data_IF_735784043061
#
_entry.id   IF_735784043061
#
_cell.length_a   1.000
_cell.length_b   1.000
_cell.length_c   1.000
_cell.angle_alpha   90.00
_cell.angle_beta   90.00
_cell.angle_gamma   90.00
#
_symmetry.space_group_name_H-M   'P 1'
#
loop_
_entity.id
_entity.type
_entity.pdbx_description
1 polymer ?
#
# COMPACT_ATOMS: atom_id res chain seq x y z
N UNK A 1 -71.12 33.50 0.59
CA UNK A 1 -69.62 33.77 1.14
C UNK A 1 -68.78 33.06 0.96
N UNK A 2 -67.94 33.90 0.57
CA UNK A 2 -66.38 32.75 -0.70
C UNK A 2 -65.90 32.35 1.15
N UNK A 3 -65.01 31.22 0.60
CA UNK A 3 -63.65 30.75 0.66
C UNK A 3 -63.50 29.70 0.20
N UNK A 4 -62.70 30.16 -1.12
CA UNK A 4 -60.81 29.64 -1.13
C UNK A 4 -60.51 28.45 -1.90
N UNK A 5 -60.51 28.20 -2.68
CA UNK A 5 -59.85 27.45 -3.66
C UNK A 5 -57.99 26.96 -2.86
N UNK A 6 -57.89 25.66 -2.47
CA UNK A 6 -56.47 25.65 -2.50
C UNK A 6 -55.27 24.92 -3.16
N UNK A 7 -54.56 25.69 -3.82
CA UNK A 7 -53.89 25.25 -4.68
C UNK A 7 -52.98 23.99 -3.78
N UNK A 8 -52.78 22.85 -4.27
CA UNK A 8 -51.98 21.87 -3.92
C UNK A 8 -50.83 22.02 -4.48
N UNK A 9 -49.39 22.38 -4.02
CA UNK A 9 -48.43 22.21 -4.83
C UNK A 9 -47.59 21.39 -4.34
N UNK A 10 -47.66 20.61 -5.61
CA UNK A 10 -46.78 18.94 -5.26
C UNK A 10 -45.17 19.36 -5.28
N UNK A 11 -44.76 19.41 -4.75
CA UNK A 11 -43.40 19.45 -4.25
C UNK A 11 -42.62 18.10 -4.63
N UNK A 12 -42.18 17.95 -6.26
CA UNK A 12 -41.36 17.01 -6.19
C UNK A 12 -39.55 17.22 -5.21
N UNK A 13 -40.03 16.28 -4.72
CA UNK A 13 -38.84 15.87 -3.65
C UNK A 13 -37.62 15.33 -4.55
N UNK A 14 -37.11 15.59 -5.94
CA UNK A 14 -35.94 15.04 -5.91
C UNK A 14 -34.97 14.47 -5.32
N UNK A 15 -34.55 13.59 -5.43
CA UNK A 15 -33.54 12.52 -4.36
C UNK A 15 -32.78 12.82 -4.94
N UNK A 16 -31.56 14.32 -4.23
CA UNK A 16 -30.81 14.50 -4.70
C UNK A 16 -29.51 13.12 -4.44
N UNK A 17 -29.62 12.06 -5.05
CA UNK A 17 -28.64 10.97 -4.87
C UNK A 17 -27.16 11.58 -5.24
N UNK A 18 -26.35 12.18 -4.12
CA UNK A 18 -25.06 12.62 -3.98
C UNK A 18 -24.58 11.00 -4.02
N UNK A 19 -23.71 10.82 -5.10
CA UNK A 19 -22.35 9.51 -5.50
C UNK A 19 -22.09 10.00 -3.95
N UNK A 20 -21.95 9.10 -3.06
CA UNK A 20 -21.09 8.99 -1.92
C UNK A 20 -19.79 8.01 -3.17
N UNK A 21 -19.03 9.58 -3.35
CA UNK A 21 -17.47 9.20 -3.88
C UNK A 21 -16.98 8.16 -2.92
N UNK A 22 -16.87 6.55 -3.57
CA UNK A 22 -16.31 5.50 -2.56
C UNK A 22 -15.23 5.71 -3.09
N UNK A 23 -14.48 5.96 -1.72
CA UNK A 23 -12.86 6.27 -1.72
C UNK A 23 -12.48 4.75 -2.18
N UNK A 24 -11.59 4.62 -2.70
CA UNK A 24 -10.62 3.40 -3.43
C UNK A 24 -9.92 2.45 -2.21
N UNK A 25 -10.84 1.45 -1.48
CA UNK A 25 -10.36 0.12 -0.95
C UNK A 25 -9.07 0.22 -1.32
N UNK A 26 -7.64 0.35 -0.53
CA UNK A 26 -7.33 -1.13 -1.10
C UNK A 26 -6.34 -1.99 -0.21
N UNK A 27 -5.90 -2.83 -0.46
CA UNK A 27 -4.93 -3.75 0.20
C UNK A 27 -3.30 -4.33 0.56
N UNK A 28 -2.60 -3.77 1.46
CA UNK A 28 -1.25 -3.96 0.88
C UNK A 28 -0.42 -5.54 1.25
N UNK A 29 -0.34 -5.75 0.08
CA UNK A 29 0.60 -6.92 0.33
C UNK A 29 1.81 -6.98 0.56
N UNK A 30 2.58 -7.66 1.33
CA UNK A 30 4.34 -7.94 1.76
C UNK A 30 4.55 -9.33 1.73
N UNK A 31 5.32 -9.76 0.49
CA UNK A 31 5.81 -10.74 0.14
C UNK A 31 7.18 -11.26 1.18
N UNK A 32 7.43 -11.75 1.85
CA UNK A 32 8.89 -11.75 2.86
C UNK A 32 9.04 -13.57 2.09
N UNK A 33 10.54 -13.18 1.76
CA UNK A 33 10.82 -14.76 1.76
C UNK A 33 10.99 -15.55 2.52
N UNK A 34 10.11 -17.16 2.61
CA UNK A 34 10.16 -17.66 3.78
C UNK A 34 11.47 -18.64 3.98
N UNK A 35 12.40 -18.11 4.81
CA UNK A 35 13.78 -18.39 4.95
C UNK A 35 13.63 -20.01 5.43
N UNK A 36 12.64 -20.88 6.29
CA UNK A 36 12.30 -21.66 6.62
C UNK A 36 11.61 -22.96 5.40
N UNK A 37 11.60 -22.34 4.48
CA UNK A 37 10.84 -23.18 2.95
C UNK A 37 11.84 -24.39 2.60
N UNK A 38 11.14 -25.57 2.57
CA UNK A 38 11.96 -26.72 1.60
C UNK A 38 12.70 -26.15 0.98
N UNK A 39 13.60 -27.00 0.59
CA UNK A 39 15.07 -27.35 -0.27
C UNK A 39 14.14 -27.49 -2.03
N UNK A 40 14.13 -26.90 -2.63
CA UNK A 40 13.34 -27.50 -4.04
C UNK A 40 14.43 -27.75 -4.79
N UNK A 41 14.00 -28.17 -6.32
CA UNK A 41 14.89 -28.08 -7.58
C UNK A 41 14.82 -27.23 -7.87
N UNK A 42 16.03 -26.69 -8.70
CA UNK A 42 15.62 -25.40 -9.89
C UNK A 42 14.70 -24.88 -10.72
N UNK A 43 13.78 -26.50 -11.53
CA UNK A 43 13.26 -26.50 -12.52
C UNK A 43 11.64 -26.66 -11.64
N UNK A 44 11.61 -26.82 -10.18
CA UNK A 44 10.35 -26.28 -9.59
C UNK A 44 10.60 -24.93 -9.02
N UNK A 45 11.66 -24.62 -8.59
CA UNK A 45 11.29 -23.22 -8.63
C UNK A 45 11.28 -22.22 -9.17
N UNK A 46 11.58 -22.51 -10.71
CA UNK A 46 11.12 -21.59 -12.05
C UNK A 46 9.81 -21.57 -12.43
N UNK A 47 8.96 -23.34 -12.09
CA UNK A 47 8.00 -23.53 -12.71
C UNK A 47 7.00 -22.71 -11.19
N UNK A 48 7.25 -22.77 -10.28
CA UNK A 48 6.71 -22.11 -9.39
C UNK A 48 6.73 -20.25 -9.63
N UNK A 49 7.73 -19.77 -10.35
CA UNK A 49 8.01 -18.15 -10.24
C UNK A 49 7.00 -18.17 -11.60
N UNK A 50 7.25 -18.77 -12.88
CA UNK A 50 5.99 -18.87 -13.71
C UNK A 50 4.80 -18.63 -13.68
N UNK A 51 4.23 -19.55 -12.57
CA UNK A 51 2.90 -19.97 -12.30
C UNK A 51 2.52 -18.49 -10.95
N UNK A 52 4.02 -17.86 -10.14
CA UNK A 52 3.42 -16.96 -9.82
C UNK A 52 3.20 -15.41 -11.03
N UNK A 53 4.30 -15.11 -11.85
CA UNK A 53 3.82 -14.50 -12.48
C UNK A 53 2.73 -14.22 -13.51
N UNK A 54 1.94 -15.63 -13.97
CA UNK A 54 0.90 -15.70 -14.97
C UNK A 54 -0.05 -15.38 -13.64
N UNK A 55 -0.25 -15.79 -12.24
CA UNK A 55 -1.07 -15.25 -11.45
C UNK A 55 -1.39 -13.62 -11.22
N UNK A 56 0.10 -12.93 -11.10
CA UNK A 56 0.12 -11.58 -11.50
C UNK A 56 -0.83 -11.30 -12.80
N UNK A 57 -0.33 -11.54 -13.90
CA UNK A 57 -1.10 -10.91 -14.75
C UNK A 57 -2.28 -11.22 -15.04
N UNK A 58 -2.90 -12.35 -14.49
CA UNK A 58 -4.47 -12.48 -14.68
C UNK A 58 -5.22 -12.01 -13.55
N UNK A 59 -4.42 -11.45 -12.49
CA UNK A 59 -5.15 -10.58 -11.17
C UNK A 59 -5.08 -9.30 -11.56
N UNK A 60 -4.15 -9.02 -12.46
CA UNK A 60 -4.16 -7.40 -13.31
C UNK A 60 -5.14 -7.39 -14.18
N UNK A 61 -5.45 -8.34 -15.40
CA UNK A 61 -6.32 -8.19 -16.01
C UNK A 61 -8.13 -8.25 -15.50
N UNK A 62 -7.86 -8.76 -14.25
CA UNK A 62 -9.07 -9.05 -13.70
C UNK A 62 -9.33 -7.60 -13.05
N UNK A 63 -8.54 -6.78 -12.92
CA UNK A 63 -8.79 -5.32 -12.11
C UNK A 63 -8.62 -5.34 -10.60
N UNK A 64 -7.96 -6.69 -10.47
CA UNK A 64 -7.91 -6.86 -8.75
C UNK A 64 -6.69 -6.36 -8.54
N UNK A 65 -5.23 -6.99 -9.22
CA UNK A 65 -4.13 -6.07 -8.96
C UNK A 65 -4.02 -4.50 -9.54
N UNK A 66 -3.33 -3.79 -8.72
CA UNK A 66 -3.33 -2.13 -9.38
C UNK A 66 -1.54 -2.13 -9.41
N UNK A 67 -0.73 -3.08 -8.59
CA UNK A 67 0.06 -2.71 -8.49
C UNK A 67 1.65 -3.69 -8.12
N UNK A 68 2.30 -4.25 -8.74
CA UNK A 68 3.16 -5.05 -8.61
C UNK A 68 4.49 -4.74 -8.38
N UNK A 69 5.64 -5.24 -7.54
CA UNK A 69 7.01 -5.06 -7.59
C UNK A 69 7.96 -6.08 -6.54
N UNK A 70 8.97 -6.76 -7.40
CA UNK A 70 10.02 -7.23 -6.49
C UNK A 70 10.96 -6.24 -5.71
N UNK A 71 11.11 -6.79 -4.52
CA UNK A 71 12.44 -5.80 -4.03
C UNK A 71 13.67 -7.40 -4.27
N UNK A 72 14.76 -6.05 -4.41
CA UNK A 72 16.20 -6.38 -4.60
C UNK A 72 16.42 -7.59 -2.78
N UNK A 73 17.09 -8.53 -3.75
CA UNK A 73 16.99 -9.74 -2.63
C UNK A 73 15.88 -10.94 -2.64
N UNK A 74 14.56 -10.68 -2.76
CA UNK A 74 13.68 -11.38 -2.97
C UNK A 74 12.80 -11.04 -2.20
N UNK A 75 11.24 -11.62 -2.37
CA UNK A 75 10.24 -10.91 -2.20
C UNK A 75 9.38 -9.98 -2.87
N UNK A 76 8.57 -9.26 -2.45
CA UNK A 76 7.95 -8.02 -3.29
C UNK A 76 6.59 -7.45 -2.67
N UNK A 77 6.31 -6.63 -3.31
CA UNK A 77 4.91 -6.19 -2.78
C UNK A 77 3.53 -6.49 -3.96
N UNK A 78 2.37 -6.11 -3.03
CA UNK A 78 0.73 -5.73 -4.02
C UNK A 78 0.51 -5.12 -3.67
N UNK A 79 -0.38 -4.51 -4.61
CA UNK A 79 -1.23 -3.68 -4.26
C UNK A 79 -3.01 -3.69 -4.91
N UNK A 80 -4.04 -4.19 -4.24
CA UNK A 80 -5.02 -5.04 -4.82
C UNK A 80 -6.27 -4.19 -4.01
N UNK A 81 -7.13 -3.95 -5.16
CA UNK A 81 -8.42 -3.20 -4.99
C UNK A 81 -9.35 -3.53 -4.06
N UNK A 82 -8.86 -3.73 -3.41
CA UNK A 82 -10.33 -4.49 -2.00
C UNK A 82 -9.21 -3.67 -0.63
N UNK A 83 -10.25 -3.44 0.71
CA UNK A 83 -10.12 -3.43 1.64
C UNK A 83 -10.47 -4.76 2.48
N UNK A 84 -10.86 -5.43 2.03
CA UNK A 84 -10.90 -7.16 2.60
C UNK A 84 -9.92 -7.69 2.44
N UNK A 85 -8.69 -7.36 3.84
CA UNK A 85 -8.15 -8.73 3.56
C UNK A 85 -8.48 -10.55 3.48
N UNK A 86 -9.75 -11.04 3.36
CA UNK A 86 -10.41 -12.12 3.04
C UNK A 86 -10.45 -12.07 2.04
N UNK A 87 -11.09 -11.03 0.91
CA UNK A 87 -11.17 -10.94 -0.16
C UNK A 87 -9.50 -11.46 -1.18
N UNK A 88 -8.71 -10.36 -0.38
CA UNK A 88 -7.32 -10.12 -0.94
C UNK A 88 -6.53 -11.76 -0.75
N UNK A 89 -6.66 -12.47 0.57
CA UNK A 89 -6.56 -14.09 1.14
C UNK A 89 -6.69 -14.90 -0.12
N UNK A 90 -8.33 -14.56 -0.69
CA UNK A 90 -8.79 -15.60 -1.57
C UNK A 90 -7.97 -15.56 -3.32
N UNK A 91 -7.84 -14.06 -3.30
CA UNK A 91 -7.16 -13.48 -4.59
C UNK A 91 -5.90 -14.28 -4.92
N UNK A 92 -5.12 -14.25 -3.74
CA UNK A 92 -3.83 -14.33 -3.51
C UNK A 92 -3.51 -15.95 -3.60
N UNK A 93 -4.73 -17.00 -2.54
CA UNK A 93 -4.28 -18.32 -2.89
C UNK A 93 -4.30 -19.20 -4.28
N UNK A 94 -4.66 -18.60 -5.24
CA UNK A 94 -4.44 -19.34 -6.75
C UNK A 94 -2.90 -19.57 -6.92
N UNK A 95 -2.01 -18.47 -5.97
CA UNK A 95 -0.69 -18.68 -6.50
C UNK A 95 0.15 -19.75 -6.19
N UNK A 96 0.78 -20.19 -6.97
CA UNK A 96 1.55 -21.55 -6.78
C UNK A 96 2.70 -21.11 -5.76
N UNK A 97 2.99 -20.17 -5.80
CA UNK A 97 4.50 -19.81 -4.78
C UNK A 97 4.06 -19.70 -4.19
N UNK A 98 3.06 -18.40 -2.89
CA UNK A 98 2.23 -18.53 -2.14
C UNK A 98 1.88 -19.96 -1.43
N UNK A 99 0.98 -20.66 -2.32
CA UNK A 99 1.03 -22.22 -1.88
C UNK A 99 1.43 -22.76 -1.40
N UNK A 100 2.98 -22.94 -2.15
CA UNK A 100 4.30 -23.64 -1.72
C UNK A 100 4.81 -22.70 -0.72
N UNK A 101 4.43 -21.68 0.22
CA UNK A 101 5.16 -21.13 0.83
C UNK A 101 6.07 -20.72 0.66
N UNK A 102 6.82 -20.17 -0.35
CA UNK A 102 8.07 -19.39 -1.10
C UNK A 102 8.26 -18.01 -0.27
N UNK A 103 7.06 -17.53 -0.10
CA UNK A 103 6.90 -16.09 0.23
C UNK A 103 5.87 -16.65 2.21
N UNK A 104 5.86 -15.78 3.23
CA UNK A 104 5.45 -15.10 4.06
C UNK A 104 4.45 -14.25 3.57
N UNK A 105 3.13 -13.73 3.78
CA UNK A 105 2.20 -13.33 3.26
C UNK A 105 1.49 -12.44 4.14
N UNK A 106 1.83 -11.48 4.30
CA UNK A 106 0.94 -10.18 5.65
C UNK A 106 0.10 -9.31 4.46
N UNK A 107 -0.69 -9.17 4.80
CA UNK A 107 -2.13 -8.14 4.41
C UNK A 107 -2.22 -7.20 5.32
N UNK A 108 -1.99 -5.87 4.80
CA UNK A 108 -2.90 -5.06 5.62
C UNK A 108 -3.85 -3.88 4.77
N UNK A 109 -4.94 -3.61 5.15
CA UNK A 109 -5.77 -2.42 4.45
C UNK A 109 -4.50 -1.43 4.71
N UNK A 110 -4.97 -0.56 3.29
CA UNK A 110 -3.40 0.64 3.08
C UNK A 110 -4.52 1.60 2.97
N UNK A 111 -4.04 3.15 3.02
CA UNK A 111 -4.44 4.27 2.80
C UNK A 111 -3.38 4.76 2.46
N UNK A 112 -2.99 5.64 1.34
CA UNK A 112 -2.17 6.40 1.28
C UNK A 112 -2.59 7.84 1.70
N UNK A 113 -1.19 8.60 2.49
CA UNK A 113 -1.71 9.65 3.35
C UNK A 113 -0.58 10.69 1.82
N UNK A 114 0.24 10.05 1.24
CA UNK A 114 0.55 10.95 0.45
C UNK A 114 0.92 10.35 -1.22
N UNK A 115 0.91 10.69 -2.02
CA UNK A 115 0.59 10.03 -3.43
C UNK A 115 -0.60 9.22 -3.49
N UNK A 116 -1.34 8.94 -4.32
CA UNK A 116 -1.99 7.46 -4.27
C UNK A 116 -1.46 6.15 -5.09
N UNK A 117 -2.67 5.36 -5.61
CA UNK A 117 -1.90 4.26 -5.94
C UNK A 117 -2.84 4.01 -8.06
N UNK A 118 -2.08 3.94 -8.55
CA UNK A 118 -2.69 3.80 -10.18
C UNK A 118 -2.02 2.93 -11.32
N UNK A 119 -3.41 2.34 -11.43
CA UNK A 119 -3.05 1.45 -12.64
C UNK A 119 -2.29 1.71 -13.69
N UNK A 120 -0.90 1.85 -13.93
CA UNK A 120 -0.12 1.86 -15.00
C UNK A 120 0.08 1.16 -16.63
N UNK A 121 -0.46 1.62 -17.70
CA UNK A 121 -0.61 0.69 -18.74
C UNK A 121 0.29 0.28 -19.75
N UNK A 122 0.92 -0.43 -20.21
CA UNK A 122 1.61 -0.65 -21.07
C UNK A 122 1.33 0.52 -22.66
N UNK A 123 2.63 0.87 -23.04
CA UNK A 123 3.27 0.68 -22.45
C UNK A 123 4.06 1.28 -21.16
N UNK A 124 5.07 0.36 -20.31
CA UNK A 124 5.32 1.45 -19.05
C UNK A 124 7.16 0.97 -18.83
N UNK A 125 7.53 1.93 -17.94
CA UNK A 125 8.97 2.09 -17.65
C UNK A 125 9.21 1.17 -15.89
N UNK A 126 9.99 0.70 -16.19
CA UNK A 126 10.16 -0.17 -14.88
C UNK A 126 11.60 0.93 -14.18
N UNK A 127 11.16 1.74 -12.94
CA UNK A 127 11.89 1.98 -11.51
C UNK A 127 12.46 1.47 -10.46
N UNK A 128 13.69 1.95 -9.86
CA UNK A 128 14.13 1.44 -8.05
C UNK A 128 13.91 2.75 -7.85
N UNK A 129 13.27 2.15 -6.50
CA UNK A 129 13.04 3.27 -5.55
C UNK A 129 13.24 2.85 -4.19
N UNK A 130 13.25 3.48 -3.08
CA UNK A 130 14.01 3.27 -1.97
C UNK A 130 12.34 3.19 -1.14
N UNK A 131 12.41 1.99 -0.63
CA UNK A 131 10.79 1.62 -0.11
C UNK A 131 11.69 1.44 1.27
N UNK A 132 10.90 2.20 2.55
CA UNK A 132 11.36 1.73 4.02
C UNK A 132 9.54 1.53 4.59
N UNK A 133 9.89 0.98 5.52
CA UNK A 133 9.12 0.35 5.82
C UNK A 133 9.06 0.62 7.59
N UNK A 134 7.92 1.34 8.40
CA UNK A 134 8.06 1.77 9.60
C UNK A 134 7.00 0.69 10.16
N UNK A 135 7.83 -0.14 10.97
CA UNK A 135 6.88 -1.25 11.98
C UNK A 135 7.02 -0.79 13.43
N UNK A 136 5.40 -0.77 13.78
CA UNK A 136 5.57 -0.12 14.93
C UNK A 136 5.45 -0.99 16.25
N UNK A 137 6.82 -0.44 17.13
CA UNK A 137 6.54 -1.06 18.79
C UNK A 137 6.22 -0.40 19.38
N UNK A 138 5.31 -0.71 20.37
CA UNK A 138 4.58 0.09 21.37
C UNK A 138 5.37 -0.65 22.65
N UNK A 139 6.10 0.47 23.54
CA UNK A 139 6.57 -0.31 24.65
C UNK A 139 5.80 0.51 25.58
N UNK A 140 6.35 -0.07 27.29
CA UNK A 140 5.93 0.66 28.36
C UNK A 140 6.28 2.58 28.34
N UNK A 141 7.08 2.55 27.57
CA UNK A 141 7.88 3.78 27.81
C UNK A 141 7.32 4.73 26.60
N UNK A 142 6.98 4.33 25.72
CA UNK A 142 6.03 5.06 24.42
C UNK A 142 4.74 4.86 24.53
N UNK A 143 3.76 4.12 25.07
CA UNK A 143 2.83 4.11 25.78
C UNK A 143 1.49 5.08 26.14
N UNK A 144 2.35 6.57 26.66
CA UNK A 144 2.11 7.28 27.03
C UNK A 144 2.09 8.50 26.17
N UNK A 145 3.06 8.57 25.25
CA UNK A 145 3.62 9.52 24.65
C UNK A 145 3.17 9.39 22.86
N UNK A 146 3.17 8.17 22.78
CA UNK A 146 2.80 7.31 21.51
C UNK A 146 1.58 8.53 20.77
N UNK A 147 0.93 9.34 20.78
CA UNK A 147 0.17 9.67 20.14
C UNK A 147 1.12 11.17 19.69
N UNK A 148 1.50 11.78 20.60
CA UNK A 148 2.53 13.02 20.62
C UNK A 148 3.59 12.65 19.18
N UNK A 149 3.91 11.57 19.72
CA UNK A 149 5.36 10.56 18.53
C UNK A 149 5.03 10.71 16.81
N UNK A 150 3.79 10.10 17.01
CA UNK A 150 3.19 9.92 15.62
C UNK A 150 3.09 11.26 15.03
N UNK A 151 2.15 12.21 15.62
CA UNK A 151 1.90 13.34 15.14
C UNK A 151 2.91 13.97 14.52
N UNK A 152 4.48 13.70 15.50
CA UNK A 152 5.63 14.39 14.83
C UNK A 152 6.50 13.53 13.51
N UNK A 153 6.26 12.47 13.69
CA UNK A 153 6.44 11.81 12.73
C UNK A 153 5.53 11.88 11.69
N UNK A 154 4.46 12.19 11.68
CA UNK A 154 3.38 12.76 10.14
C UNK A 154 4.14 14.04 9.90
N UNK A 155 4.31 15.00 10.30
CA UNK A 155 5.46 16.56 10.69
C UNK A 155 6.29 16.74 9.98
N UNK A 156 7.36 15.28 10.12
CA UNK A 156 8.18 14.83 9.49
C UNK A 156 8.10 14.64 8.42
N UNK A 157 7.16 13.55 7.25
CA UNK A 157 7.39 13.38 6.64
C UNK A 157 6.26 14.30 6.30
N UNK A 158 5.51 14.66 6.27
CA UNK A 158 5.36 16.31 5.84
C UNK A 158 6.39 16.71 4.70
N UNK A 159 6.97 17.52 6.15
CA UNK A 159 8.62 17.87 5.69
C UNK A 159 9.24 17.31 4.73
N UNK A 160 9.50 16.13 5.03
CA UNK A 160 10.51 15.52 3.96
C UNK A 160 9.82 15.26 2.38
N UNK A 161 8.27 15.48 2.43
CA UNK A 161 7.95 15.32 1.07
C UNK A 161 7.93 16.83 0.15
N UNK A 162 8.12 17.69 0.80
CA UNK A 162 8.15 18.99 -0.08
C UNK A 162 9.73 19.12 -0.03
N UNK A 163 10.45 17.77 -0.11
CA UNK A 163 11.75 17.91 -1.04
C UNK A 163 11.46 17.38 -2.32
N UNK A 164 10.50 17.05 -2.55
CA UNK A 164 9.88 16.57 -4.25
C UNK A 164 10.59 15.04 -3.96
N UNK A 165 11.46 14.08 -3.19
CA UNK A 165 11.76 12.92 -3.09
C UNK A 165 11.02 11.44 -2.78
N UNK A 166 9.80 12.18 -2.10
CA UNK A 166 8.25 11.36 -1.59
C UNK A 166 7.98 11.07 -2.53
N UNK A 167 7.74 9.56 -3.04
CA UNK A 167 6.80 9.28 -4.32
C UNK A 167 5.21 8.74 -3.68
N UNK A 168 5.47 7.89 -1.81
CA UNK A 168 4.32 8.12 -1.49
C UNK A 168 4.64 7.62 -0.40
N UNK A 169 3.57 8.15 0.90
CA UNK A 169 3.77 7.29 1.91
C UNK A 169 2.35 7.31 2.41
N UNK A 170 1.58 6.37 3.00
CA UNK A 170 0.40 5.43 3.27
C UNK A 170 0.64 4.89 4.91
N UNK A 171 -0.46 4.63 5.16
CA UNK A 171 -0.42 3.79 6.69
C UNK A 171 -1.16 2.55 6.23
N UNK A 172 -0.79 1.52 6.98
CA UNK A 172 -1.26 -0.14 6.95
C UNK A 172 -1.83 -0.51 8.20
N UNK A 173 -3.25 -0.76 7.70
CA UNK A 173 -3.71 -1.43 8.75
C UNK A 173 -4.21 -0.47 10.02
N UNK A 174 -4.88 -0.36 11.22
CA UNK A 174 -4.97 0.39 12.19
C UNK A 174 -4.17 0.46 13.37
N UNK A 175 -3.00 -0.13 12.94
CA UNK A 175 -1.73 0.00 14.10
C UNK A 175 -0.40 0.88 13.85
N UNK A 176 -1.27 2.25 12.74
CA UNK A 176 -0.19 2.85 12.16
C UNK A 176 1.30 2.70 12.15
N UNK A 177 1.43 1.28 11.15
CA UNK A 177 2.10 0.53 10.22
C UNK A 177 2.80 1.57 9.23
N UNK A 178 4.02 1.84 8.88
CA UNK A 178 3.89 3.06 7.65
C UNK A 178 4.72 2.20 6.37
N UNK A 179 4.68 2.76 5.46
CA UNK A 179 5.43 2.54 4.15
C UNK A 179 5.75 4.19 4.00
N UNK A 180 6.84 4.46 3.25
CA UNK A 180 7.68 5.26 2.39
C UNK A 180 8.16 5.02 1.59
N UNK A 181 7.98 5.25 -0.01
CA UNK A 181 8.54 5.49 -1.04
C UNK A 181 9.14 6.33 -1.08
N UNK A 182 10.99 6.42 -2.02
CA UNK A 182 11.53 7.53 -2.36
C UNK A 182 12.10 7.29 -3.64
N UNK A 183 12.45 8.34 -4.20
CA UNK A 183 13.10 8.69 -5.63
C UNK A 183 14.59 8.59 -5.06
N UNK A 184 15.41 7.58 -6.00
CA UNK A 184 16.97 7.24 -5.38
C UNK A 184 17.78 6.91 -4.42
N UNK A 185 18.22 6.58 -4.26
CA UNK A 185 18.85 6.02 -2.45
C UNK A 185 18.78 6.80 -1.48
N UNK A 186 18.03 6.57 -0.70
CA UNK A 186 18.03 7.35 0.86
C UNK A 186 19.29 7.03 1.71
N UNK A 187 19.75 8.31 2.05
CA UNK A 187 20.60 8.49 3.30
C UNK A 187 19.80 7.84 4.56
N UNK A 188 20.42 7.06 5.29
CA UNK A 188 19.64 5.87 6.40
C UNK A 188 19.38 7.61 7.39
N UNK A 189 20.46 8.08 7.11
CA UNK A 189 20.46 9.56 8.73
C UNK A 189 19.44 10.53 8.34
N UNK A 190 18.25 10.74 7.22
CA UNK A 190 17.40 11.52 6.71
C UNK A 190 16.38 11.03 7.56
N UNK A 191 16.13 9.60 7.02
CA UNK A 191 15.23 8.47 7.74
C UNK A 191 15.04 8.61 9.74
N UNK A 192 16.53 8.30 9.90
CA UNK A 192 16.97 8.09 10.92
C UNK A 192 16.01 9.48 11.90
N UNK A 193 16.48 10.87 11.51
CA UNK A 193 16.18 12.03 12.23
C UNK A 193 14.45 12.17 12.39
N UNK A 194 13.84 10.84 12.34
CA UNK A 194 12.37 10.97 12.47
C UNK A 194 12.31 10.78 13.84
N UNK A 195 11.07 11.45 14.36
CA UNK A 195 11.09 11.22 15.80
C UNK A 195 10.45 10.22 16.77
N UNK A 196 9.74 9.34 15.06
CA UNK A 196 9.29 7.70 15.84
C UNK A 196 10.27 7.04 16.07
N UNK A 197 11.32 6.87 15.18
CA UNK A 197 12.64 6.68 15.35
C UNK A 197 13.66 6.51 16.80
N UNK A 198 13.70 7.93 16.84
CA UNK A 198 14.55 8.44 17.92
C UNK A 198 14.24 8.34 19.74
N UNK A 199 12.66 8.15 19.10
CA UNK A 199 11.90 7.94 20.64
C UNK A 199 11.29 6.35 20.63
N UNK A 200 12.12 5.28 19.63
CA UNK A 200 12.11 3.90 19.40
C UNK A 200 10.43 3.64 19.35
N UNK A 201 9.26 4.37 18.91
CA UNK A 201 8.60 3.69 18.65
C UNK A 201 7.98 2.72 17.37
N UNK A 202 9.28 3.35 16.16
CA UNK A 202 9.16 2.42 14.98
C UNK A 202 10.43 1.52 14.71
N UNK A 203 10.80 0.83 14.56
CA UNK A 203 11.77 -0.24 14.19
C UNK A 203 11.62 0.24 12.44
N UNK A 204 12.62 -0.02 11.46
CA UNK A 204 12.63 0.56 10.13
C UNK A 204 13.34 -1.06 9.44
N UNK A 205 12.61 -1.15 8.14
CA UNK A 205 13.07 -1.79 7.31
C UNK A 205 13.68 -1.26 6.18
N UNK A 206 14.42 -1.10 5.11
CA UNK A 206 14.84 -0.97 3.78
C UNK A 206 14.95 -1.86 2.92
N UNK A 207 14.15 -1.66 2.18
CA UNK A 207 14.46 -2.43 0.50
C UNK A 207 14.79 -1.69 -0.42
N UNK A 208 15.35 -2.04 -1.64
CA UNK A 208 15.22 -1.61 -2.69
C UNK A 208 13.63 -1.86 -3.65
N UNK A 209 12.91 -1.50 -4.20
CA UNK A 209 11.39 -1.83 -4.74
C UNK A 209 11.17 -1.49 -6.37
N UNK A 210 11.49 -2.27 -6.81
CA UNK A 210 11.24 -2.39 -8.71
C UNK A 210 10.38 -2.51 -8.81
N UNK A 211 9.30 -1.49 -9.80
CA UNK A 211 7.84 -1.19 -9.75
C UNK A 211 7.39 -0.26 -10.92
N UNK A 212 6.59 -0.29 -12.00
CA UNK A 212 5.81 0.23 -12.84
C UNK A 212 6.02 1.72 -12.61
N UNK A 213 6.60 3.03 -13.28
CA UNK A 213 6.91 4.21 -13.10
C UNK A 213 5.14 4.27 -13.25
N UNK A 214 4.90 5.51 -11.83
CA UNK A 214 3.48 6.30 -12.00
C UNK A 214 2.76 4.86 -10.83
N UNK A 215 2.96 4.29 -10.71
CA UNK A 215 2.20 3.37 -9.56
C UNK A 215 1.50 3.62 -8.40
N UNK A 216 2.57 4.64 -8.12
CA UNK A 216 1.77 5.64 -7.09
C UNK A 216 1.23 6.81 -6.98
N UNK A 217 0.38 7.44 -8.79
CA UNK A 217 0.32 8.28 -9.30
C UNK A 217 1.09 9.34 -9.31
N UNK A 218 2.58 9.34 -9.55
CA UNK A 218 3.44 10.14 -9.57
C UNK A 218 3.26 11.47 -10.58
N UNK A 219 3.32 12.69 -10.61
CA UNK A 219 3.33 13.06 -11.71
C UNK A 219 4.50 12.83 -12.57
N UNK A 220 3.64 12.95 -13.56
CA UNK A 220 4.78 12.87 -15.26
C UNK A 220 5.89 13.79 -14.99
N UNK A 221 6.82 13.34 -15.36
CA UNK A 221 7.48 14.94 -15.23
C UNK A 221 8.25 15.34 -16.80
#
# INVERSE_FOLDING_TARGET
>A
MHLKRLFFCLLLLVPAYCGWAQQDAYTFVFLTKNVNADKISQTLSDSLMKGHMANINRLAAEGKLIAAGPFDGGGGIFILRTASTDKARDWLSTDPGIRARRWEVTLSPYKPLIGSVCVVKEPYEMVSYAFVRFDMVVTKFTAQSYPDILRRHEEFVKKLATTGNVVTYGILGEHDTGILVMKGEVQRAVIEADPGIQEGLFEVQYKTLWIAKGSFCEPKE
#
